data_IF_679634090189
#
_entry.id   IF_679634090189
#
_cell.length_a   1.000
_cell.length_b   1.000
_cell.length_c   1.000
_cell.angle_alpha   90.00
_cell.angle_beta   90.00
_cell.angle_gamma   90.00
#
_symmetry.space_group_name_H-M   'P 1'
#
loop_
_entity.id
_entity.type
_entity.pdbx_description
1 polymer ?
#
# COMPACT_ATOMS: atom_id res chain seq x y z
N UNK A 1 -31.23 -21.48 -8.71
CA UNK A 1 -31.28 -20.06 -8.67
C UNK A 1 -30.25 -19.61 -7.83
N UNK A 2 -29.27 -19.03 -8.54
CA UNK A 2 -28.43 -17.80 -7.54
C UNK A 2 -28.98 -17.08 -7.06
N UNK A 3 -29.24 -16.64 -5.68
CA UNK A 3 -29.54 -15.18 -5.28
C UNK A 3 -28.82 -14.08 -6.07
N UNK A 4 -28.78 -13.37 -6.50
CA UNK A 4 -28.05 -12.60 -6.35
C UNK A 4 -28.66 -11.46 -5.43
N UNK A 5 -27.85 -11.23 -4.24
CA UNK A 5 -27.60 -10.49 -3.05
C UNK A 5 -27.33 -9.22 -3.55
N UNK A 6 -28.04 -8.08 -2.77
CA UNK A 6 -27.83 -6.79 -3.34
C UNK A 6 -26.34 -6.27 -2.86
N UNK A 7 -25.81 -5.50 -3.57
CA UNK A 7 -24.78 -5.00 -3.49
C UNK A 7 -24.41 -4.53 -1.94
N UNK A 8 -23.07 -4.78 -1.24
CA UNK A 8 -23.46 -4.22 0.03
C UNK A 8 -23.15 -2.75 -0.46
N UNK A 9 -23.75 -1.80 0.22
CA UNK A 9 -23.34 -0.26 0.81
C UNK A 9 -22.28 -0.10 1.00
N UNK A 10 -21.00 0.33 -0.06
CA UNK A 10 -19.91 1.22 0.64
C UNK A 10 -20.23 2.55 0.44
N UNK A 11 -19.56 3.00 1.81
CA UNK A 11 -19.28 3.93 2.04
C UNK A 11 -17.84 4.51 2.27
N UNK A 12 -17.83 6.01 2.33
CA UNK A 12 -16.46 6.41 2.08
C UNK A 12 -15.98 6.71 3.05
N UNK A 13 -14.22 5.71 2.90
CA UNK A 13 -13.50 5.88 3.92
C UNK A 13 -13.23 7.14 4.56
N UNK A 14 -13.20 7.41 6.23
CA UNK A 14 -13.54 8.16 7.09
C UNK A 14 -12.42 8.42 7.50
N UNK A 15 -11.60 9.35 7.90
CA UNK A 15 -10.20 9.53 8.40
C UNK A 15 -8.88 8.70 7.78
N UNK A 16 -8.09 8.35 8.73
CA UNK A 16 -7.07 7.45 8.29
C UNK A 16 -7.11 5.91 8.15
N UNK A 17 -6.68 5.40 7.17
CA UNK A 17 -6.29 3.96 6.84
C UNK A 17 -5.16 3.51 7.39
N UNK A 18 -5.54 2.51 8.35
CA UNK A 18 -4.19 1.75 8.43
C UNK A 18 -3.73 0.34 7.22
N UNK A 19 -2.42 0.39 7.11
CA UNK A 19 -1.96 -1.00 6.34
C UNK A 19 -1.09 -1.57 6.96
N UNK A 20 -1.43 -2.67 7.56
CA UNK A 20 -0.37 -3.63 8.56
C UNK A 20 0.11 -4.55 7.50
N UNK A 21 1.85 -4.95 7.64
CA UNK A 21 2.17 -5.73 6.81
C UNK A 21 2.77 -7.09 7.68
N UNK A 22 2.67 -8.13 7.81
CA UNK A 22 3.92 -9.22 8.34
C UNK A 22 4.51 -9.12 7.90
N UNK A 23 5.93 -8.56 7.69
CA UNK A 23 7.09 -8.44 7.12
C UNK A 23 7.28 -7.21 6.64
N UNK A 24 8.57 -6.58 6.61
CA UNK A 24 9.09 -5.43 6.55
C UNK A 24 9.68 -5.57 5.33
N UNK A 25 9.82 -6.55 4.85
CA UNK A 25 10.66 -6.84 3.81
C UNK A 25 11.03 -6.08 2.36
N UNK A 26 11.94 -6.66 1.39
CA UNK A 26 11.97 -6.05 -0.07
C UNK A 26 10.36 -5.31 -0.62
N UNK A 27 9.21 -6.21 -0.74
CA UNK A 27 8.04 -6.00 -1.38
C UNK A 27 7.35 -4.63 0.05
N UNK A 28 7.04 -5.33 0.97
CA UNK A 28 6.61 -4.06 1.65
C UNK A 28 7.65 -2.61 1.78
N UNK A 29 8.42 -2.61 1.67
CA UNK A 29 9.56 -1.34 1.95
C UNK A 29 9.68 -1.22 0.69
N UNK A 30 9.16 -1.33 -0.61
CA UNK A 30 8.95 -1.11 -1.94
C UNK A 30 7.61 -0.25 -1.98
N UNK A 31 6.47 -1.19 -1.87
CA UNK A 31 5.31 -0.66 -1.76
C UNK A 31 4.92 0.59 -0.78
N UNK A 32 6.00 0.83 0.32
CA UNK A 32 5.77 2.25 1.21
C UNK A 32 6.48 3.05 0.55
N UNK A 33 7.84 2.93 0.33
CA UNK A 33 7.91 3.86 -0.36
C UNK A 33 7.80 4.42 -1.79
N UNK A 34 7.30 4.11 -2.69
CA UNK A 34 6.61 4.34 -3.48
C UNK A 34 5.29 5.01 -3.59
N UNK A 35 4.59 4.70 -2.27
CA UNK A 35 3.66 5.38 -1.88
C UNK A 35 3.89 6.74 -1.41
N UNK A 36 4.96 7.21 -0.87
CA UNK A 36 5.75 7.86 0.08
C UNK A 36 6.26 9.02 -1.44
N UNK A 37 6.92 8.30 -2.16
CA UNK A 37 7.54 8.95 -3.55
C UNK A 37 5.99 9.82 -3.88
N UNK A 38 5.28 8.99 -4.31
CA UNK A 38 4.20 9.70 -5.09
C UNK A 38 3.64 10.87 -3.98
N UNK A 39 3.41 10.73 -3.10
CA UNK A 39 2.95 11.60 -2.09
C UNK A 39 3.76 13.18 -2.41
N UNK A 40 4.63 13.05 -2.08
CA UNK A 40 6.40 13.83 -2.55
C UNK A 40 5.81 14.29 -3.48
N UNK A 41 5.24 13.68 -4.56
CA UNK A 41 5.09 14.25 -6.24
C UNK A 41 7.09 13.74 -7.12
N UNK A 42 7.53 13.09 -6.50
CA UNK A 42 8.77 12.46 -6.75
C UNK A 42 8.56 11.09 -7.71
N UNK A 43 7.68 10.77 -7.95
CA UNK A 43 7.11 9.77 -8.66
C UNK A 43 5.98 9.95 -8.72
N UNK A 44 5.20 8.95 -10.38
CA UNK A 44 3.60 8.99 -10.72
C UNK A 44 3.05 7.77 -10.70
N UNK A 45 1.79 7.56 -9.45
CA UNK A 45 1.57 6.28 -9.49
C UNK A 45 1.29 5.42 -10.53
N UNK A 46 2.55 5.22 -11.93
CA UNK A 46 2.07 4.19 -12.73
C UNK A 46 2.15 2.89 -12.57
N UNK A 47 0.97 2.10 -13.40
CA UNK A 47 0.39 0.91 -13.49
C UNK A 47 -0.64 1.10 -12.48
N UNK A 48 -0.83 2.09 -11.17
CA UNK A 48 -2.38 1.85 -10.67
C UNK A 48 -2.90 2.08 -11.22
N UNK A 49 -3.92 1.57 -12.00
CA UNK A 49 -5.67 1.40 -12.48
C UNK A 49 -6.15 2.40 -11.61
N UNK A 50 -5.85 1.96 -9.94
CA UNK A 50 -6.92 3.02 -9.45
C UNK A 50 -7.01 4.71 -9.24
N UNK A 51 -5.47 4.79 -9.53
CA UNK A 51 -4.65 6.22 -9.37
C UNK A 51 -4.88 7.10 -10.71
N UNK A 52 -4.45 6.67 -11.61
CA UNK A 52 -4.46 6.65 -12.95
C UNK A 52 -5.79 6.62 -14.44
N UNK A 53 -6.62 5.58 -13.67
CA UNK A 53 -7.48 4.93 -14.89
C UNK A 53 -9.08 5.92 -14.39
N UNK A 54 -9.44 5.78 -15.68
CA UNK A 54 -10.78 6.51 -16.10
C UNK A 54 -11.45 5.03 -16.45
N UNK A 55 -13.00 5.73 -15.78
CA UNK A 55 -14.03 5.22 -16.33
C UNK A 55 -15.08 6.01 -17.35
N UNK A 56 -15.51 5.48 -18.33
CA UNK A 56 -16.42 6.01 -19.08
C UNK A 56 -17.78 5.98 -18.26
N UNK A 57 -18.78 7.29 -18.78
CA UNK A 57 -19.94 7.06 -17.92
C UNK A 57 -20.31 7.17 -19.62
N UNK A 58 -21.75 6.18 -19.17
CA UNK A 58 -22.62 6.44 -20.39
C UNK A 58 -22.11 5.99 -21.81
N UNK A 59 -23.21 6.67 -22.83
CA UNK A 59 -22.43 6.22 -24.40
C UNK A 59 -21.28 7.11 -24.62
N UNK A 60 -20.28 6.09 -25.58
CA UNK A 60 -19.12 6.70 -26.32
C UNK A 60 -19.58 7.86 -26.77
N UNK A 61 -20.33 8.37 -27.55
CA UNK A 61 -20.86 9.54 -27.95
C UNK A 61 -20.99 11.08 -26.95
N UNK A 62 -20.92 10.33 -25.93
CA UNK A 62 -21.27 11.42 -24.74
C UNK A 62 -20.03 11.95 -24.05
N UNK A 63 -18.93 11.38 -24.37
CA UNK A 63 -17.78 11.73 -23.68
C UNK A 63 -17.65 11.53 -22.40
N UNK A 64 -18.16 11.36 -21.65
CA UNK A 64 -18.32 11.35 -20.01
C UNK A 64 -17.46 10.30 -19.58
N UNK A 65 -16.29 11.16 -18.79
CA UNK A 65 -14.96 10.43 -18.22
C UNK A 65 -14.88 10.87 -16.85
N UNK A 66 -14.76 10.10 -15.90
CA UNK A 66 -14.17 10.05 -14.59
C UNK A 66 -13.09 9.40 -14.32
N UNK A 67 -12.10 9.63 -13.18
CA UNK A 67 -10.98 9.30 -12.78
C UNK A 67 -11.50 7.59 -12.03
N UNK A 68 -10.91 7.21 -11.66
CA UNK A 68 -11.25 5.82 -10.67
C UNK A 68 -11.25 6.20 -9.57
N UNK A 69 -10.68 7.02 -9.17
CA UNK A 69 -9.84 7.61 -7.37
C UNK A 69 -11.08 8.45 -6.64
N UNK A 70 -11.92 9.13 -8.12
CA UNK A 70 -13.10 10.41 -7.78
C UNK A 70 -14.68 9.88 -7.70
N UNK A 71 -14.73 8.24 -8.39
CA UNK A 71 -16.11 7.64 -8.73
C UNK A 71 -16.55 6.49 -7.81
N UNK A 72 -15.00 5.96 -6.85
CA UNK A 72 -14.92 4.77 -6.29
C UNK A 72 -14.67 5.28 -5.12
N UNK A 73 -15.06 5.04 -4.00
CA UNK A 73 -15.05 5.67 -2.24
C UNK A 73 -13.73 4.88 -2.10
N UNK A 74 -12.81 5.45 -2.79
CA UNK A 74 -11.07 5.10 -2.13
C UNK A 74 -10.66 5.30 -0.90
N UNK A 75 -9.98 5.01 0.08
CA UNK A 75 -8.91 6.06 0.93
C UNK A 75 -7.68 6.53 0.08
N UNK A 76 -7.77 8.06 0.14
CA UNK A 76 -7.00 8.79 -0.56
C UNK A 76 -5.20 8.77 -0.10
N UNK A 77 -4.34 8.71 -1.15
CA UNK A 77 -3.08 8.05 -0.58
C UNK A 77 -2.28 8.87 0.51
N UNK A 78 -2.44 10.18 0.67
CA UNK A 78 -2.04 11.24 2.07
C UNK A 78 -3.30 10.35 3.05
N UNK A 79 -4.14 9.53 3.07
CA UNK A 79 -4.33 9.06 4.40
C UNK A 79 -4.44 7.64 4.72
N UNK A 80 -3.22 7.19 4.09
CA UNK A 80 -2.75 5.63 4.15
C UNK A 80 -1.57 5.66 5.79
N UNK A 81 -1.70 4.96 6.35
CA UNK A 81 -0.71 4.59 7.19
C UNK A 81 0.03 3.58 7.34
N UNK A 82 1.45 3.48 7.61
CA UNK A 82 1.79 1.91 7.38
C UNK A 82 2.09 1.63 8.99
N UNK A 83 2.33 0.14 9.15
CA UNK A 83 2.80 -0.36 10.22
C UNK A 83 3.49 -1.92 9.79
N UNK A 84 3.85 -2.88 10.27
CA UNK A 84 4.09 -3.65 9.94
C UNK A 84 4.71 -4.87 11.32
N UNK A 85 4.78 -5.92 11.05
CA UNK A 85 5.81 -6.68 12.20
C UNK A 85 6.63 -7.39 11.30
N UNK A 86 7.90 -7.34 12.25
CA UNK A 86 9.26 -8.20 11.73
C UNK A 86 9.77 -8.55 12.46
N UNK A 87 11.00 -9.98 12.39
CA UNK A 87 11.62 -10.74 13.41
C UNK A 87 13.14 -9.46 13.68
N UNK A 88 13.12 -8.98 12.50
CA UNK A 88 14.59 -8.24 12.38
C UNK A 88 13.90 -6.31 12.80
N UNK A 89 15.04 -6.02 13.34
CA UNK A 89 14.74 -4.65 14.54
C UNK A 89 14.72 -3.32 13.44
N UNK A 90 15.34 -3.69 12.45
CA UNK A 90 15.65 -2.65 10.91
C UNK A 90 14.23 -2.01 10.86
N UNK A 91 14.45 -0.61 11.12
CA UNK A 91 13.93 0.63 10.31
C UNK A 91 12.98 0.28 8.86
N UNK A 92 12.26 1.02 7.95
CA UNK A 92 11.76 0.57 6.76
C UNK A 92 12.84 1.04 5.62
N UNK A 93 13.89 2.05 6.10
CA UNK A 93 14.82 2.78 5.15
C UNK A 93 16.00 1.76 5.57
N UNK A 94 16.33 1.27 6.57
CA UNK A 94 17.12 0.11 6.53
C UNK A 94 16.91 -1.24 5.99
N UNK A 95 15.72 -1.42 6.09
CA UNK A 95 15.61 -2.54 5.46
C UNK A 95 15.04 -2.61 3.66
N UNK A 96 15.16 -1.14 3.89
CA UNK A 96 15.02 -1.26 1.77
C UNK A 96 16.36 -0.84 1.25
N UNK A 97 17.02 -0.46 2.35
CA UNK A 97 18.55 0.10 1.83
C UNK A 97 19.13 -1.79 1.60
N UNK A 98 18.74 -2.56 2.65
CA UNK A 98 19.36 -3.69 2.50
C UNK A 98 18.14 -4.75 1.31
N UNK A 99 17.44 -4.42 1.39
CA UNK A 99 16.60 -5.15 -0.13
C UNK A 99 17.01 -4.77 -1.23
N UNK A 100 17.97 -3.46 -1.72
CA UNK A 100 18.55 -3.40 -2.60
C UNK A 100 17.29 -2.63 -4.06
N UNK A 101 16.54 -2.90 -3.39
CA UNK A 101 15.47 -2.93 -5.07
C UNK A 101 15.43 -1.67 -5.52
N UNK A 102 15.55 -0.55 -4.32
CA UNK A 102 14.97 1.17 -4.83
C UNK A 102 16.40 1.85 -5.35
N UNK A 103 16.51 2.06 -5.94
CA UNK A 103 17.43 3.11 -5.93
C UNK A 103 17.99 4.00 -4.56
N UNK A 104 18.99 4.37 -4.40
CA UNK A 104 19.50 5.19 -2.88
C UNK A 104 18.89 6.44 -3.19
N UNK A 105 19.14 7.15 -4.39
CA UNK A 105 18.74 8.47 -4.05
C UNK A 105 17.39 8.67 -4.37
N UNK A 106 16.44 8.17 -4.61
CA UNK A 106 15.38 8.10 -4.16
C UNK A 106 14.71 7.66 -2.61
N UNK A 107 15.51 6.79 -1.89
CA UNK A 107 15.08 6.00 -0.70
C UNK A 107 15.75 7.68 0.39
N UNK A 108 17.00 8.19 -0.31
CA UNK A 108 17.18 9.20 0.55
C UNK A 108 16.55 10.82 0.44
N UNK A 109 15.93 10.59 -0.23
CA UNK A 109 14.65 12.01 -0.50
C UNK A 109 13.49 11.18 0.48
N UNK A 110 13.39 10.10 0.61
CA UNK A 110 12.18 9.53 1.71
C UNK A 110 12.77 9.53 2.80
N UNK A 111 13.71 9.36 2.88
CA UNK A 111 14.35 8.88 4.54
C UNK A 111 13.55 8.88 5.51
N UNK A 112 13.59 10.07 6.16
CA UNK A 112 13.23 10.78 7.26
C UNK A 112 11.41 9.86 7.07
N UNK A 113 11.02 9.86 6.57
CA UNK A 113 9.74 9.18 6.82
C UNK A 113 10.11 7.52 7.00
N UNK A 114 10.52 7.41 5.87
CA UNK A 114 10.87 5.42 5.88
C UNK A 114 11.87 5.37 7.31
N UNK A 115 12.48 6.03 7.73
CA UNK A 115 13.17 5.74 9.39
C UNK A 115 11.93 5.74 10.04
N UNK A 116 10.91 6.53 10.18
CA UNK A 116 10.28 7.01 10.94
C UNK A 116 9.21 5.48 11.47
N UNK A 117 9.06 4.31 10.48
CA UNK A 117 8.24 3.55 10.44
C UNK A 117 9.09 2.49 10.61
N UNK A 118 8.69 1.90 11.97
CA UNK A 118 9.49 1.19 12.51
C UNK A 118 8.60 -0.36 12.98
N UNK A 119 9.02 -1.57 12.81
CA UNK A 119 8.58 -2.87 13.23
C UNK A 119 8.21 -2.84 14.70
N UNK A 120 7.07 -3.43 14.92
CA UNK A 120 6.82 -4.46 16.02
C UNK A 120 7.10 -5.39 16.09
N UNK A 121 7.93 -6.20 17.14
CA UNK A 121 8.37 -7.24 17.15
C UNK A 121 7.55 -8.72 16.87
N UNK A 122 8.18 -9.65 15.96
CA UNK A 122 7.28 -10.74 15.46
C UNK A 122 8.04 -11.74 16.33
N UNK A 123 7.78 -12.59 16.48
CA UNK A 123 8.26 -14.06 16.89
C UNK A 123 7.86 -15.10 16.22
N UNK A 124 8.68 -16.19 15.39
CA UNK A 124 8.60 -17.39 14.86
C UNK A 124 8.35 -18.08 15.87
N UNK A 125 7.36 -18.73 16.26
CA UNK A 125 6.93 -19.74 17.41
C UNK A 125 7.06 -20.64 16.74
N UNK A 126 8.19 -21.19 16.89
CA UNK A 126 8.50 -22.67 15.65
C UNK A 126 8.03 -23.80 16.56
N UNK A 127 6.96 -24.42 16.37
CA UNK A 127 6.11 -25.62 17.01
C UNK A 127 6.76 -26.75 16.09
N UNK A 128 7.65 -27.53 16.42
CA UNK A 128 7.82 -28.69 16.17
C UNK A 128 7.15 -29.89 16.03
N UNK A 129 6.20 -29.83 16.76
CA UNK A 129 5.29 -30.79 17.12
C UNK A 129 4.37 -31.05 15.84
N UNK A 130 4.53 -30.24 14.65
CA UNK A 130 3.70 -30.88 13.43
C UNK A 130 4.14 -32.24 12.47
N UNK A 131 5.25 -32.36 12.61
CA UNK A 131 5.87 -33.22 12.08
C UNK A 131 5.77 -35.37 12.38
N UNK A 132 4.97 -35.26 13.52
CA UNK A 132 5.69 -36.72 13.78
C UNK A 132 4.54 -37.14 14.30
N UNK A 133 3.27 -37.08 13.60
CA UNK A 133 2.26 -37.95 13.22
C UNK A 133 1.90 -38.91 11.97
#
# INVERSE_FOLDING_TARGET
MVSIESPAKIESAKGKLGVLMPGLGAVSTTFIAGTLAIRKGISSPIGSITQMGNLRLGKRTEKREVDIKDFVPLTHLNDLVFGGWDIFEDNCYEAALKAGVIDTELLDQIKAELSSIKPMKACLLYTSDAADE
#
